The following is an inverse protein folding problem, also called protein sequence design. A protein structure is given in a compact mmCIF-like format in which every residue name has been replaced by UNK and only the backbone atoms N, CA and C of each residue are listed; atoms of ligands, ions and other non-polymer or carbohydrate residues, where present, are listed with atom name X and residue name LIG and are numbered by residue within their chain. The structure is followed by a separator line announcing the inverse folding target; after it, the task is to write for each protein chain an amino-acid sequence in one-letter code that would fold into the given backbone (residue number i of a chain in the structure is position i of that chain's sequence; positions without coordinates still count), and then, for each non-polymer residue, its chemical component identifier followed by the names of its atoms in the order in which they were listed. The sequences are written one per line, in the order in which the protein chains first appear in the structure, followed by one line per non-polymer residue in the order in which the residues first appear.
data_IF_729962506995
#
_entry.id   IF_729962506995
#
_cell.length_a   1.000
_cell.length_b   1.000
_cell.length_c   1.000
_cell.angle_alpha   90.00
_cell.angle_beta   90.00
_cell.angle_gamma   90.00
#
_symmetry.space_group_name_H-M   'P 1'
#
loop_
_entity.id
_entity.type
_entity.pdbx_description
1 polymer ?
#
# COMPACT_ATOMS: atom_id res chain seq x y z
N UNK A 1 -14.81 -17.63 -0.90
CA UNK A 1 -13.81 -15.99 -0.71
C UNK A 1 -14.42 -14.69 -0.64
N UNK A 2 -14.17 -13.85 0.35
CA UNK A 2 -14.78 -12.86 0.19
C UNK A 2 -14.92 -11.62 -1.08
N UNK A 3 -16.63 -11.08 -1.24
CA UNK A 3 -16.68 -10.51 -2.45
C UNK A 3 -15.89 -9.33 -2.34
N UNK A 4 -15.15 -8.86 -1.12
CA UNK A 4 -14.22 -7.48 -1.07
C UNK A 4 -12.87 -7.92 -1.42
N UNK A 5 -12.30 -9.19 -1.41
CA UNK A 5 -11.01 -9.47 -1.82
C UNK A 5 -11.26 -9.75 -3.73
N UNK A 6 -12.20 -10.26 -3.33
CA UNK A 6 -12.24 -10.48 -5.15
C UNK A 6 -12.38 -9.70 -5.89
N UNK A 7 -13.12 -8.34 -5.06
CA UNK A 7 -12.97 -6.93 -5.91
C UNK A 7 -11.54 -6.53 -6.33
N UNK A 8 -10.92 -6.48 -5.51
CA UNK A 8 -9.70 -5.87 -5.33
C UNK A 8 -8.59 -6.80 -5.83
N UNK A 9 -8.99 -8.40 -5.74
CA UNK A 9 -8.10 -8.52 -6.80
C UNK A 9 -8.29 -8.85 -8.27
N UNK A 10 -9.37 -7.58 -8.77
CA UNK A 10 -9.47 -7.45 -10.67
C UNK A 10 -9.12 -6.26 -10.79
N UNK A 11 -7.93 -6.00 -11.35
CA UNK A 11 -7.38 -4.82 -11.96
C UNK A 11 -6.57 -3.59 -10.74
N UNK A 12 -6.69 -2.52 -11.21
CA UNK A 12 -5.88 -1.64 -10.38
C UNK A 12 -6.64 -0.85 -9.73
N UNK A 13 -6.98 -0.53 -8.18
CA UNK A 13 -7.93 0.13 -7.73
C UNK A 13 -7.04 1.62 -7.20
N UNK A 14 -7.87 2.64 -6.85
CA UNK A 14 -7.23 3.88 -6.45
C UNK A 14 -6.58 3.97 -4.79
N UNK A 15 -5.54 3.51 -4.27
CA UNK A 15 -5.34 3.49 -3.30
C UNK A 15 -4.52 5.18 -2.65
N UNK A 16 -4.63 5.26 -0.95
CA UNK A 16 -3.61 6.36 -0.44
C UNK A 16 -2.76 5.76 0.66
N UNK A 17 -2.03 6.06 0.83
CA UNK A 17 -0.90 6.02 2.37
C UNK A 17 -2.10 6.48 3.10
N UNK A 18 -2.41 6.04 4.10
CA UNK A 18 -3.77 6.39 5.07
C UNK A 18 -2.94 7.11 6.57
N UNK A 19 -0.95 7.35 6.25
CA UNK A 19 -0.58 7.78 7.56
C UNK A 19 -0.89 9.07 8.42
N UNK A 20 -0.81 8.86 9.55
CA UNK A 20 -1.31 9.83 10.44
C UNK A 20 -1.13 11.40 9.76
N UNK A 21 -0.56 11.94 9.36
CA UNK A 21 0.04 13.33 8.81
C UNK A 21 0.33 13.09 7.17
N UNK A 22 -0.44 13.53 6.60
CA UNK A 22 -0.45 13.14 5.13
C UNK A 22 0.78 14.04 4.76
N UNK A 23 1.98 13.56 5.10
CA UNK A 23 3.51 14.27 4.62
C UNK A 23 4.31 12.94 4.09
N UNK A 24 5.40 13.25 3.45
CA UNK A 24 6.04 12.52 2.79
C UNK A 24 7.17 12.04 4.29
N UNK A 25 7.40 12.74 5.43
CA UNK A 25 7.86 12.28 6.15
C UNK A 25 7.04 10.98 6.57
N UNK A 26 5.92 11.27 7.35
CA UNK A 26 4.84 10.61 8.06
C UNK A 26 5.16 9.13 6.96
N UNK A 27 5.29 9.36 5.67
CA UNK A 27 5.06 7.74 5.11
C UNK A 27 6.35 7.47 5.16
N UNK A 28 7.60 8.05 5.32
CA UNK A 28 9.15 7.70 5.41
C UNK A 28 9.44 7.09 6.75
N UNK A 29 8.91 7.67 7.87
CA UNK A 29 8.92 6.65 9.45
C UNK A 29 7.93 5.18 9.36
N UNK A 30 7.02 5.35 8.19
CA UNK A 30 6.01 4.07 8.42
C UNK A 30 6.85 3.05 7.51
N UNK A 31 7.54 3.84 6.49
CA UNK A 31 8.53 2.82 6.17
C UNK A 31 9.38 2.30 6.96
N UNK A 32 10.11 2.75 7.34
CA UNK A 32 11.19 2.82 7.98
C UNK A 32 10.95 1.34 9.51
N UNK A 33 9.60 1.62 9.67
CA UNK A 33 8.76 0.74 11.16
C UNK A 33 8.45 -0.56 10.04
N UNK A 34 8.60 -0.39 8.56
CA UNK A 34 8.20 -1.56 7.99
C UNK A 34 6.21 -2.30 7.94
N UNK A 35 5.92 -1.03 8.07
CA UNK A 35 4.34 -0.89 8.21
C UNK A 35 3.65 0.21 7.92
N UNK A 36 2.78 -0.21 6.43
CA UNK A 36 2.79 1.38 5.54
C UNK A 36 0.98 1.16 6.27
N UNK A 37 0.23 1.76 6.70
CA UNK A 37 -0.97 1.78 6.08
C UNK A 37 -1.76 2.31 4.99
N UNK A 38 -2.34 1.76 3.76
CA UNK A 38 -2.92 1.77 2.89
C UNK A 38 -4.67 1.74 2.72
N UNK A 39 -4.87 2.74 2.23
CA UNK A 39 -6.48 2.74 2.15
C UNK A 39 -6.99 2.51 0.45
N UNK A 40 -7.69 1.47 0.38
CA UNK A 40 -8.18 1.63 -0.81
C UNK A 40 -9.44 2.50 -0.83
N UNK A 41 -9.90 3.60 -1.78
CA UNK A 41 -10.92 4.54 -1.86
C UNK A 41 -12.21 4.12 -2.41
N UNK A 42 -11.75 3.30 -3.16
CA UNK A 42 -13.19 2.74 -4.29
C UNK A 42 -14.01 1.52 -3.90
N UNK A 43 -13.90 1.45 -2.53
CA UNK A 43 -14.71 0.55 -1.85
C UNK A 43 -15.86 1.22 -0.65
N UNK A 44 -16.90 0.47 -0.62
CA UNK A 44 -17.81 1.00 0.51
C UNK A 44 -17.16 1.63 1.48
N UNK A 45 -17.37 2.95 2.14
CA UNK A 45 -16.74 2.82 3.55
C UNK A 45 -14.89 3.11 3.08
N UNK A 46 -14.33 2.69 1.76
CA UNK A 46 -12.60 2.86 1.86
C UNK A 46 -12.65 1.26 2.83
N UNK A 47 -11.40 0.93 2.38
CA UNK A 47 -10.51 -0.12 3.05
C UNK A 47 -8.98 -0.04 3.43
N UNK A 48 -9.00 0.24 4.55
CA UNK A 48 -7.84 0.25 5.01
C UNK A 48 -7.00 -1.28 5.70
N UNK A 49 -5.51 -1.20 5.63
CA UNK A 49 -4.74 -2.52 5.32
C UNK A 49 -3.26 -1.65 5.36
N UNK A 50 -3.49 -2.58 7.00
CA UNK A 50 -1.60 -1.76 6.89
C UNK A 50 -1.05 -3.02 6.89
N UNK A 51 0.61 -2.56 5.86
CA UNK A 51 1.10 -3.68 4.94
C UNK A 51 2.36 -3.97 5.96
N UNK A 52 2.43 -5.46 6.03
CA UNK A 52 3.67 -5.61 6.91
C UNK A 52 4.98 -5.53 5.30
N UNK A 53 5.68 -4.75 5.49
CA UNK A 53 6.69 -4.52 4.34
C UNK A 53 7.63 -5.83 4.39
N UNK A 54 7.29 -6.98 3.02
CA UNK A 54 8.53 -7.27 2.45
C UNK A 54 9.73 -6.67 1.24
N UNK A 55 10.50 -6.02 2.44
CA UNK A 55 11.67 -5.64 1.56
C UNK A 55 12.47 -6.19 0.40
N UNK A 56 12.26 -7.05 0.28
CA UNK A 56 12.95 -7.71 -0.92
C UNK A 56 12.34 -7.67 -2.16
N UNK A 57 10.90 -7.27 -2.11
CA UNK A 57 9.91 -7.33 -2.97
C UNK A 57 9.63 -6.15 -2.97
N UNK A 58 9.74 -4.59 -2.39
CA UNK A 58 9.33 -3.44 -2.39
C UNK A 58 10.18 -2.55 -3.18
N UNK A 59 10.23 -1.78 -3.73
CA UNK A 59 10.92 -0.65 -4.56
C UNK A 59 10.75 0.87 -3.48
N UNK A 60 11.58 1.28 -2.53
CA UNK A 60 11.31 1.91 -2.01
C UNK A 60 12.58 3.21 -1.79
N UNK A 61 13.27 3.08 -3.07
CA UNK A 61 14.07 3.84 -3.63
C UNK A 61 13.60 5.42 -3.26
N UNK A 62 12.73 5.94 -4.13
CA UNK A 62 12.29 7.23 -3.77
C UNK A 62 11.86 7.82 -2.65
N UNK A 63 11.88 7.27 -1.83
CA UNK A 63 11.28 7.66 -0.14
C UNK A 63 12.77 7.54 0.45
N UNK A 64 13.62 6.32 0.63
CA UNK A 64 14.95 6.03 1.15
C UNK A 64 15.86 6.97 0.98
N UNK A 65 15.99 7.56 -0.62
CA UNK A 65 17.40 8.12 -0.86
C UNK A 65 16.75 9.41 -0.93
N UNK A 66 15.69 9.83 -0.39
CA UNK A 66 15.30 11.16 -0.08
C UNK A 66 15.61 12.18 -1.31
N UNK A 67 15.61 12.16 -2.59
CA UNK A 67 15.46 12.79 -3.40
C UNK A 67 14.64 13.23 -4.25
N UNK A 68 14.79 14.69 -4.57
CA UNK A 68 14.03 15.67 -5.08
C UNK A 68 12.25 15.48 -4.20
N UNK A 69 12.09 14.76 -3.87
CA UNK A 69 10.69 14.60 -2.79
C UNK A 69 9.59 14.33 -4.20
N UNK A 70 9.96 13.69 -5.12
CA UNK A 70 9.37 12.90 -5.98
C UNK A 70 9.27 11.73 -6.45
N UNK A 71 8.56 10.79 -7.28
CA UNK A 71 9.38 9.46 -7.48
C UNK A 71 7.66 8.55 -6.66
N UNK A 72 7.84 7.67 -6.83
CA UNK A 72 6.77 6.61 -6.92
C UNK A 72 7.62 5.32 -6.00
N UNK A 73 7.02 4.97 -5.05
CA UNK A 73 7.31 3.76 -4.42
C UNK A 73 6.30 2.53 -4.45
N UNK A 74 7.17 1.06 -4.44
CA UNK A 74 6.10 0.46 -4.63
C UNK A 74 6.63 -0.71 -3.17
N UNK A 75 4.79 -0.99 -2.54
CA UNK A 75 4.85 -1.25 -1.24
C UNK A 75 4.12 -2.75 -1.73
N UNK A 76 5.01 -4.22 -1.29
CA UNK A 76 4.54 -5.07 -1.00
C UNK A 76 4.79 -6.25 0.16
N UNK A 77 3.15 -6.76 0.40
CA UNK A 77 3.45 -7.56 2.08
C UNK A 77 2.30 -8.14 1.35
N UNK A 78 2.14 -9.41 2.27
CA UNK A 78 1.43 -10.30 3.02
C UNK A 78 0.92 -10.32 4.23
N UNK A 79 -0.85 -10.41 4.12
CA UNK A 79 -1.70 -10.59 5.36
C UNK A 79 -2.53 -11.24 4.33
N UNK A 80 -3.48 -11.14 6.07
CA UNK A 80 -5.06 -11.68 5.78
C UNK A 80 -5.82 -10.53 5.93
N UNK A 81 -7.29 -10.92 4.70
CA UNK A 81 -8.16 -10.09 4.50
C UNK A 81 -9.56 -10.53 4.85
N UNK A 82 -10.48 -10.72 5.81
CA UNK A 82 -11.63 -11.81 5.26
C UNK A 82 -10.89 -13.09 5.72
N UNK A 83 -9.88 -13.31 6.70
CA UNK A 83 -10.24 -14.55 6.58
C UNK A 83 -9.16 -15.04 5.24
N UNK A 84 -8.38 -14.60 4.50
CA UNK A 84 -7.96 -15.29 3.34
C UNK A 84 -6.34 -14.36 3.21
N UNK A 85 -5.83 -15.40 3.21
CA UNK A 85 -4.53 -14.83 3.00
C UNK A 85 -3.86 -14.46 1.61
N UNK A 86 -3.52 -13.14 1.94
CA UNK A 86 -3.52 -12.41 0.35
C UNK A 86 -1.97 -11.92 0.38
N UNK A 87 -1.69 -10.70 -0.99
CA UNK A 87 -0.64 -10.13 -0.84
C UNK A 87 -0.95 -9.18 -1.72
N UNK A 88 -0.58 -7.75 -0.89
CA UNK A 88 -1.16 -6.76 -1.08
C UNK A 88 -0.20 -5.68 -2.04
N UNK A 89 -0.06 -5.43 -3.34
CA UNK A 89 0.82 -4.69 -4.01
C UNK A 89 0.24 -2.83 -4.31
N UNK A 90 1.07 -2.02 -4.10
CA UNK A 90 0.42 -1.04 -3.18
C UNK A 90 1.81 0.32 -4.77
N UNK A 91 1.59 1.24 -5.41
CA UNK A 91 2.32 2.00 -5.90
C UNK A 91 1.99 3.16 -5.44
N UNK A 92 2.98 4.06 -4.79
CA UNK A 92 2.48 5.15 -4.39
C UNK A 92 3.11 6.30 -4.52
N UNK A 93 2.57 7.68 -5.15
CA UNK A 93 3.46 8.92 -5.26
C UNK A 93 3.70 9.64 -4.22
N UNK A 94 5.04 9.45 -3.92
CA UNK A 94 5.55 10.20 -2.43
C UNK A 94 5.46 11.44 -2.72
N UNK A 95 5.16 11.97 -3.73
CA UNK A 95 4.62 13.35 -2.93
C UNK A 95 3.16 14.08 -3.17
N UNK A 96 2.44 12.85 -3.34
CA UNK A 96 0.66 12.97 -2.92
C UNK A 96 0.14 11.94 -2.45
N UNK A 97 0.65 11.23 -1.96
CA UNK A 97 0.56 9.86 -1.27
C UNK A 97 -0.55 8.75 -1.38
N UNK A 98 -0.84 8.90 -2.88
CA UNK A 98 -1.85 8.61 -3.72
C UNK A 98 -1.36 7.51 -5.06
N UNK A 99 -2.44 6.58 -5.44
CA UNK A 99 -1.46 5.44 -6.07
C UNK A 99 -2.59 4.65 -6.75
N UNK A 100 -1.76 3.27 -6.85
CA UNK A 100 -2.65 2.27 -7.51
C UNK A 100 -2.59 1.23 -6.71
N UNK A 101 -2.91 0.31 -6.64
CA UNK A 101 -2.95 -1.03 -5.69
C UNK A 101 -3.69 -2.53 -5.66
N UNK A 102 -3.47 -3.68 -6.20
CA UNK A 102 -4.64 -4.65 -5.88
C UNK A 102 -3.87 -5.56 -4.63
N UNK A 103 -4.53 -6.69 -4.66
CA UNK A 103 -4.44 -7.50 -3.96
C UNK A 103 -4.40 -9.13 -4.51
N UNK A 104 -3.92 -10.02 -3.98
CA UNK A 104 -3.49 -11.39 -5.35
C UNK A 104 -4.03 -12.34 -3.95
N UNK A 105 -4.46 -13.24 -4.05
CA UNK A 105 -4.78 -14.20 -3.15
C UNK A 105 -3.21 -15.48 -3.30
N UNK A 106 -2.85 -15.38 -2.16
CA UNK A 106 -1.81 -16.31 -2.22
C UNK A 106 -2.69 -17.88 -2.07
N UNK A 107 -1.68 -18.64 -2.64
CA UNK A 107 -1.91 -20.15 -2.52
C UNK A 107 -1.37 -20.82 -1.66
#
# INVERSE_FOLDING_TARGET
MSELVEFLCKGEHPVEASVRKKTRDALKDAVKLGYVPVRFTDTRGGTELVIPLDRSRCDLGAIENDSNGSGEIRLVGDLKLDYVAITCVARIDVATLQGEGHLEVRS
#
